data_IF_667282652800
#
_entry.id   IF_667282652800
#
_cell.length_a   1.000
_cell.length_b   1.000
_cell.length_c   1.000
_cell.angle_alpha   90.00
_cell.angle_beta   90.00
_cell.angle_gamma   90.00
#
_symmetry.space_group_name_H-M   'P 1'
#
loop_
_entity.id
_entity.type
_entity.pdbx_description
1 polymer ?
#
# COMPACT_ATOMS: atom_id res chain seq x y z
N UNK A 1 58.10 62.55 13.42
CA UNK A 1 57.13 62.18 13.89
C UNK A 1 56.30 61.76 12.75
N UNK A 2 56.02 60.50 13.23
CA UNK A 2 55.12 59.37 12.60
C UNK A 2 53.69 59.23 13.25
N UNK A 3 52.86 59.50 12.31
CA UNK A 3 51.25 59.71 12.92
C UNK A 3 50.82 57.63 13.03
N UNK A 4 50.31 57.64 14.30
CA UNK A 4 50.01 56.45 14.30
C UNK A 4 48.83 55.77 13.63
N UNK A 5 49.06 54.77 12.77
CA UNK A 5 47.60 53.93 11.92
C UNK A 5 46.59 53.78 12.98
N UNK A 6 45.23 54.82 12.15
CA UNK A 6 43.91 54.34 12.39
C UNK A 6 43.89 52.92 11.58
N UNK A 7 43.51 52.31 12.39
CA UNK A 7 43.31 50.30 11.79
C UNK A 7 41.61 50.97 11.84
N UNK A 8 41.28 51.04 10.23
CA UNK A 8 39.91 50.82 10.09
C UNK A 8 39.29 49.54 10.40
N UNK A 9 38.24 49.31 11.12
CA UNK A 9 37.93 48.49 11.60
C UNK A 9 37.25 47.01 10.43
N UNK A 10 38.40 46.17 10.15
CA UNK A 10 38.36 45.05 9.23
C UNK A 10 36.44 44.91 9.31
N UNK A 11 35.67 44.69 7.81
CA UNK A 11 34.36 44.73 8.15
C UNK A 11 34.17 43.00 8.68
N UNK A 12 33.32 42.60 9.62
CA UNK A 12 33.08 41.58 10.36
C UNK A 12 32.69 40.83 9.30
N UNK A 13 33.46 39.50 8.82
CA UNK A 13 33.34 38.81 7.91
C UNK A 13 32.05 37.90 8.04
N UNK A 14 31.40 38.39 6.65
CA UNK A 14 30.03 38.00 6.51
C UNK A 14 29.77 36.66 7.29
N UNK A 15 29.01 35.97 7.99
CA UNK A 15 29.25 34.76 9.62
C UNK A 15 28.15 33.92 8.04
N UNK A 16 28.58 32.91 8.05
CA UNK A 16 28.25 32.10 7.38
C UNK A 16 27.83 30.59 8.20
N UNK A 17 26.70 30.52 8.11
CA UNK A 17 26.19 29.01 9.01
C UNK A 17 26.01 28.00 7.62
N UNK A 18 26.35 26.49 7.85
CA UNK A 18 26.14 25.24 6.93
C UNK A 18 25.39 25.05 7.40
N UNK A 19 23.89 24.62 6.65
CA UNK A 19 23.02 23.22 6.98
C UNK A 19 23.68 21.85 6.79
N UNK A 20 24.23 21.23 7.08
CA UNK A 20 24.86 20.06 6.83
C UNK A 20 23.72 18.88 6.89
N UNK A 21 23.29 19.07 8.05
CA UNK A 21 21.86 17.99 7.48
C UNK A 21 20.52 18.17 8.14
N UNK A 22 19.39 17.27 7.79
CA UNK A 22 17.99 17.53 8.41
C UNK A 22 17.36 16.37 8.70
N UNK A 23 17.56 16.06 10.05
CA UNK A 23 16.66 14.45 10.37
C UNK A 23 15.27 15.34 10.88
N UNK A 24 14.14 13.83 10.04
CA UNK A 24 13.06 13.95 10.79
C UNK A 24 12.35 13.49 11.30
N UNK A 25 12.45 13.77 12.94
CA UNK A 25 11.94 13.02 14.12
C UNK A 25 10.76 12.59 13.76
N UNK A 26 10.10 13.18 13.14
CA UNK A 26 8.55 13.38 12.81
C UNK A 26 8.38 11.80 12.13
N UNK A 27 9.22 11.53 11.32
CA UNK A 27 9.08 10.60 10.19
C UNK A 27 8.57 8.71 11.07
N UNK A 28 8.05 8.16 10.97
CA UNK A 28 7.98 6.34 10.97
C UNK A 28 9.03 6.01 10.77
N UNK A 29 10.58 6.07 10.32
CA UNK A 29 11.43 4.96 10.12
C UNK A 29 11.39 3.81 9.62
N UNK A 30 9.94 3.59 8.67
CA UNK A 30 9.67 2.35 8.18
C UNK A 30 9.75 2.26 6.81
N UNK A 31 10.17 3.15 5.97
CA UNK A 31 10.39 3.23 4.61
C UNK A 31 11.58 2.67 4.32
N UNK A 32 11.77 1.94 3.50
CA UNK A 32 13.29 0.94 2.83
C UNK A 32 13.08 1.02 1.47
N UNK A 33 14.09 0.83 0.51
CA UNK A 33 14.43 0.99 -0.69
C UNK A 33 14.08 2.21 -1.29
N UNK A 34 15.26 3.27 -0.41
CA UNK A 34 15.16 4.64 -1.08
C UNK A 34 16.13 4.80 -2.16
N UNK A 35 17.18 3.98 -1.96
CA UNK A 35 18.16 3.81 -2.83
C UNK A 35 18.22 2.24 -3.65
N UNK A 36 17.92 2.52 -4.65
CA UNK A 36 18.11 1.43 -5.71
C UNK A 36 16.97 0.70 -5.89
N UNK A 37 16.03 0.34 -7.08
CA UNK A 37 15.36 -0.25 -7.42
C UNK A 37 14.75 -1.78 -6.46
N UNK A 38 14.30 -2.20 -5.41
CA UNK A 38 13.84 -3.28 -5.17
C UNK A 38 12.54 -3.89 -5.78
N UNK A 39 11.98 -3.55 -7.07
CA UNK A 39 10.52 -3.83 -7.62
C UNK A 39 9.15 -3.51 -6.29
N UNK A 40 8.75 -4.84 -6.49
CA UNK A 40 7.32 -5.02 -6.04
C UNK A 40 7.67 -5.87 -4.10
N UNK A 41 9.30 -6.00 -4.10
CA UNK A 41 9.53 -6.93 -3.07
C UNK A 41 9.54 -6.00 -1.88
N UNK A 42 9.44 -6.80 -1.17
CA UNK A 42 9.64 -6.29 0.56
C UNK A 42 11.00 -6.20 0.73
N UNK A 43 11.88 -5.43 -0.03
CA UNK A 43 13.23 -5.30 0.18
C UNK A 43 13.78 -4.26 0.35
N UNK A 44 15.37 -3.84 0.51
CA UNK A 44 15.99 -2.74 -0.02
C UNK A 44 16.77 -2.85 1.43
N UNK A 45 17.48 -1.41 2.25
CA UNK A 45 17.44 -0.76 3.33
C UNK A 45 16.62 0.38 3.66
N UNK A 46 16.50 0.07 5.01
CA UNK A 46 16.08 1.22 5.47
C UNK A 46 16.49 2.45 4.79
N UNK A 47 16.03 3.58 4.49
CA UNK A 47 16.41 4.77 3.85
C UNK A 47 16.98 5.58 5.07
N UNK A 48 18.18 6.31 4.48
CA UNK A 48 19.11 6.84 5.33
C UNK A 48 19.09 7.87 5.96
N UNK A 49 19.53 8.04 7.13
CA UNK A 49 19.49 9.18 8.11
C UNK A 49 20.48 9.49 8.05
N UNK A 50 20.49 10.95 8.51
CA UNK A 50 19.86 11.93 8.09
C UNK A 50 19.47 11.75 7.01
N UNK A 51 17.56 12.18 6.90
CA UNK A 51 17.07 12.53 5.30
C UNK A 51 17.18 12.93 4.14
N UNK A 52 17.92 13.73 4.91
CA UNK A 52 18.90 15.35 4.05
C UNK A 52 20.31 15.33 4.61
N UNK A 53 21.17 15.92 3.58
CA UNK A 53 22.42 16.05 3.57
C UNK A 53 22.39 17.67 2.06
N UNK A 54 23.36 17.79 2.19
CA UNK A 54 23.42 18.62 0.54
C UNK A 54 23.71 17.76 -0.68
N UNK A 55 24.31 16.40 -0.11
CA UNK A 55 24.60 14.95 -1.34
C UNK A 55 23.43 14.42 -2.33
N UNK A 56 22.66 14.67 -1.01
CA UNK A 56 21.51 13.97 -0.65
C UNK A 56 20.05 14.18 0.02
N UNK A 57 18.98 13.87 -0.67
CA UNK A 57 17.56 13.67 0.04
C UNK A 57 16.57 12.56 -0.17
N UNK A 58 16.43 12.16 0.83
CA UNK A 58 15.40 10.55 1.12
C UNK A 58 14.21 10.99 1.47
N UNK A 59 12.93 10.21 0.58
CA UNK A 59 11.52 10.26 1.45
C UNK A 59 10.97 9.95 2.82
N UNK A 60 10.32 10.17 3.27
CA UNK A 60 10.20 10.34 5.08
C UNK A 60 8.54 10.12 4.63
N UNK A 61 7.81 9.49 5.88
CA UNK A 61 6.53 9.02 6.03
C UNK A 61 6.04 9.46 7.35
N UNK A 62 4.91 9.96 7.81
CA UNK A 62 4.28 10.91 8.39
C UNK A 62 2.99 11.26 8.71
N UNK A 63 2.39 10.55 9.55
CA UNK A 63 1.06 10.67 9.96
C UNK A 63 0.22 11.80 9.81
N UNK A 64 -1.04 11.92 9.07
CA UNK A 64 -1.84 13.32 9.01
C UNK A 64 -2.35 13.90 10.71
N UNK A 65 -2.30 15.51 10.22
CA UNK A 65 -2.73 15.66 11.62
C UNK A 65 -1.25 16.07 12.51
N UNK A 66 -0.04 15.36 12.53
CA UNK A 66 1.09 15.42 13.44
C UNK A 66 1.41 17.12 13.19
N UNK A 67 2.36 18.08 14.15
CA UNK A 67 3.42 18.33 13.75
C UNK A 67 4.82 17.77 13.31
N UNK A 68 5.60 18.70 12.16
CA UNK A 68 7.03 17.77 11.54
C UNK A 68 7.88 18.15 12.38
N UNK A 69 8.54 17.71 12.90
CA UNK A 69 9.53 17.38 14.09
C UNK A 69 11.31 17.22 13.26
N UNK A 70 11.90 18.10 13.13
CA UNK A 70 13.05 17.76 12.67
C UNK A 70 13.96 18.28 13.21
N UNK A 71 14.92 17.68 13.34
CA UNK A 71 16.66 17.84 13.80
C UNK A 71 17.45 18.73 12.90
N UNK A 72 18.16 19.68 13.16
CA UNK A 72 19.31 20.50 12.00
C UNK A 72 20.58 20.07 12.26
N UNK A 73 21.35 19.44 11.67
CA UNK A 73 23.03 19.82 11.95
C UNK A 73 23.46 21.08 11.18
N UNK A 74 23.80 21.45 11.98
CA UNK A 74 24.27 23.00 11.71
C UNK A 74 26.00 23.18 11.60
N UNK A 75 26.94 23.71 11.18
CA UNK A 75 28.15 24.20 11.48
C UNK A 75 28.78 25.55 11.02
N UNK A 76 29.20 26.06 12.11
CA UNK A 76 29.85 27.86 11.79
C UNK A 76 30.97 27.71 11.01
N UNK A 77 31.64 28.47 10.48
CA UNK A 77 32.89 28.96 9.55
C UNK A 77 33.20 30.31 10.08
N UNK A 78 34.78 30.47 10.81
CA UNK A 78 35.19 31.97 11.73
C UNK A 78 35.13 31.99 12.75
N UNK A 79 36.08 31.54 13.46
CA UNK A 79 36.64 31.48 14.90
C UNK A 79 35.86 32.08 16.32
N UNK A 80 36.07 31.88 17.15
CA UNK A 80 35.40 32.24 18.29
C UNK A 80 33.89 31.61 18.86
N UNK A 81 33.20 31.07 19.40
CA UNK A 81 32.20 30.45 19.90
C UNK A 81 30.77 31.31 19.79
N UNK A 82 29.81 31.17 18.76
CA UNK A 82 29.43 31.87 18.27
C UNK A 82 28.53 32.48 19.35
N UNK A 83 28.03 33.65 19.16
CA UNK A 83 26.51 34.08 19.60
C UNK A 83 25.28 33.81 19.29
N UNK A 84 24.27 33.09 20.00
CA UNK A 84 23.61 32.12 20.05
C UNK A 84 22.43 32.79 18.63
N UNK A 85 21.91 31.85 17.71
CA UNK A 85 21.80 32.68 16.54
C UNK A 85 20.05 32.03 16.25
N UNK A 86 19.28 33.29 16.14
CA UNK A 86 17.74 32.48 15.42
C UNK A 86 17.61 31.73 14.18
N UNK A 87 17.48 30.60 14.01
CA UNK A 87 17.19 29.64 12.71
C UNK A 87 15.68 29.75 12.38
N UNK A 88 15.11 29.73 10.89
CA UNK A 88 14.15 30.09 10.76
C UNK A 88 13.96 29.40 9.03
N UNK A 89 13.35 28.00 9.20
CA UNK A 89 12.71 27.65 8.28
C UNK A 89 11.20 27.65 7.36
N UNK A 90 10.77 28.03 6.29
CA UNK A 90 9.83 28.68 6.07
C UNK A 90 9.65 27.53 4.73
N UNK A 91 8.16 26.95 4.62
CA UNK A 91 7.79 26.15 3.69
C UNK A 91 6.62 25.71 3.00
N UNK A 92 6.00 25.53 1.98
CA UNK A 92 4.73 25.78 1.92
C UNK A 92 3.64 25.49 2.71
N UNK A 93 2.36 26.52 1.65
CA UNK A 93 0.63 26.03 2.86
C UNK A 93 1.28 26.84 4.48
N UNK A 94 2.68 27.62 4.40
CA UNK A 94 2.28 28.45 5.50
C UNK A 94 3.13 27.62 7.04
N UNK A 95 3.75 26.45 6.47
CA UNK A 95 4.23 25.65 7.56
C UNK A 95 5.97 26.42 7.93
N UNK A 96 6.35 26.75 8.98
CA UNK A 96 7.64 27.68 9.55
C UNK A 96 8.15 26.93 10.69
N UNK A 97 9.21 26.92 10.54
CA UNK A 97 10.22 25.99 11.78
C UNK A 97 11.07 27.14 12.28
N UNK A 98 11.17 27.29 13.49
CA UNK A 98 11.47 28.63 14.45
C UNK A 98 12.43 28.40 15.59
N UNK A 99 13.29 28.38 15.70
CA UNK A 99 14.41 28.31 16.82
C UNK A 99 13.64 28.99 17.96
N UNK A 100 13.22 28.20 19.31
CA UNK A 100 12.26 29.23 20.56
C UNK A 100 13.24 30.10 21.42
N UNK A 101 14.64 30.11 20.67
CA UNK A 101 15.65 30.65 21.37
C UNK A 101 16.73 30.84 20.29
N UNK A 102 17.91 31.57 21.13
CA UNK A 102 19.36 31.78 20.26
C UNK A 102 20.13 30.29 20.53
N UNK A 103 20.75 29.87 19.22
CA UNK A 103 21.44 28.01 19.64
C UNK A 103 23.01 28.35 19.16
N UNK A 104 23.68 27.62 19.84
CA UNK A 104 24.76 27.23 20.63
C UNK A 104 24.86 25.78 19.22
N UNK A 105 25.96 26.31 18.54
CA UNK A 105 26.66 25.51 17.26
C UNK A 105 27.11 24.20 17.94
N UNK A 106 27.32 23.29 17.26
CA UNK A 106 28.09 21.90 17.71
C UNK A 106 27.07 20.97 18.69
N UNK A 107 25.96 21.53 18.21
CA UNK A 107 24.96 20.21 19.46
C UNK A 107 23.72 20.46 17.74
N UNK A 108 23.10 19.80 17.55
CA UNK A 108 21.77 19.57 16.80
C UNK A 108 20.60 20.52 17.40
N UNK A 109 20.06 21.07 16.31
CA UNK A 109 18.82 21.92 17.08
C UNK A 109 17.56 21.43 16.37
N UNK A 110 16.51 21.36 17.28
CA UNK A 110 15.35 20.48 16.85
C UNK A 110 13.99 21.51 16.97
N UNK A 111 13.44 22.14 15.99
CA UNK A 111 12.75 22.63 15.60
C UNK A 111 11.03 22.41 15.14
N UNK A 112 10.28 22.49 15.62
CA UNK A 112 8.60 21.78 15.09
C UNK A 112 7.96 22.96 14.71
N UNK A 113 7.29 22.49 13.68
CA UNK A 113 6.44 23.33 12.61
C UNK A 113 5.32 23.75 12.96
N UNK A 114 5.06 25.01 13.04
CA UNK A 114 4.04 25.95 13.51
C UNK A 114 2.35 25.55 13.26
N UNK A 115 2.35 24.95 12.34
CA UNK A 115 1.35 23.94 12.36
C UNK A 115 1.17 22.50 11.92
N UNK A 116 0.09 21.90 12.15
CA UNK A 116 0.62 20.22 11.82
C UNK A 116 -0.35 20.26 10.16
N UNK A 117 0.61 19.06 9.96
CA UNK A 117 0.27 18.84 8.60
C UNK A 117 -1.63 18.61 8.55
N UNK A 118 -2.15 18.91 7.33
CA UNK A 118 -3.44 19.00 6.88
C UNK A 118 -3.55 17.46 7.10
N UNK A 119 -4.94 17.28 7.49
CA UNK A 119 -5.35 15.71 7.51
C UNK A 119 -6.17 15.23 6.31
N UNK A 120 -5.10 14.98 5.48
CA UNK A 120 -4.55 14.26 3.64
C UNK A 120 -3.96 13.50 3.16
N UNK A 121 -4.49 12.31 3.27
CA UNK A 121 -3.64 11.33 2.19
C UNK A 121 -2.94 12.21 1.29
N UNK A 122 -1.40 12.21 1.22
CA UNK A 122 -0.86 12.99 0.04
C UNK A 122 0.56 13.00 -0.21
N UNK A 123 1.22 13.37 -1.00
CA UNK A 123 2.61 13.47 -1.26
C UNK A 123 2.88 14.84 -0.68
N UNK A 124 3.68 15.03 -0.47
CA UNK A 124 4.33 16.64 0.06
C UNK A 124 5.57 16.99 -0.52
N UNK A 125 5.81 17.68 -1.26
CA UNK A 125 7.15 18.44 -1.68
C UNK A 125 7.59 19.14 -0.46
N UNK A 126 8.50 18.94 0.65
CA UNK A 126 8.90 20.17 1.22
C UNK A 126 10.23 20.88 1.29
N UNK A 127 9.53 21.75 0.40
CA UNK A 127 10.60 22.50 0.06
C UNK A 127 10.45 23.77 0.88
N UNK A 128 11.81 24.04 1.87
CA UNK A 128 11.90 24.93 2.79
C UNK A 128 13.15 26.22 2.46
N UNK A 129 12.52 27.32 2.60
CA UNK A 129 13.63 28.56 2.49
C UNK A 129 14.33 28.82 3.82
N UNK A 130 15.83 28.87 4.10
CA UNK A 130 16.16 28.87 5.26
C UNK A 130 16.55 30.18 5.30
N UNK A 131 16.84 30.57 6.45
CA UNK A 131 17.36 32.28 6.95
C UNK A 131 18.19 32.13 8.51
N UNK A 132 18.78 32.99 8.56
CA UNK A 132 19.54 32.89 10.04
C UNK A 132 19.47 34.95 10.37
N UNK A 133 18.96 34.52 11.56
CA UNK A 133 19.00 36.14 12.37
C UNK A 133 20.73 36.72 12.59
N UNK A 134 20.53 38.27 12.66
CA UNK A 134 22.00 38.73 13.39
C UNK A 134 22.80 38.94 12.28
N UNK A 135 22.11 38.86 10.51
CA UNK A 135 22.94 39.44 9.71
C UNK A 135 23.77 38.14 9.05
N UNK A 136 23.63 37.05 9.68
CA UNK A 136 24.24 35.79 9.02
C UNK A 136 23.58 35.03 8.00
N UNK A 137 24.38 34.20 6.92
CA UNK A 137 23.71 33.43 6.24
C UNK A 137 23.59 32.08 6.60
N UNK A 138 22.56 31.51 6.01
CA UNK A 138 22.79 30.10 5.98
C UNK A 138 22.70 29.41 4.42
N UNK A 139 23.46 28.22 4.53
CA UNK A 139 23.73 27.40 3.35
C UNK A 139 23.66 26.19 3.21
N UNK A 140 22.38 25.23 2.49
CA UNK A 140 22.08 26.26 1.69
C UNK A 140 20.71 27.10 1.89
N UNK A 141 20.92 27.83 1.09
CA UNK A 141 19.57 28.89 1.46
C UNK A 141 17.78 27.99 1.48
N UNK A 142 17.97 26.46 0.78
CA UNK A 142 16.79 26.13 0.57
C UNK A 142 17.34 24.64 0.69
N UNK A 143 16.11 24.05 0.97
CA UNK A 143 16.23 22.47 0.87
C UNK A 143 14.76 21.74 0.33
N UNK A 144 15.02 20.05 -0.12
CA UNK A 144 13.79 19.68 -0.63
C UNK A 144 13.51 18.44 0.19
N UNK A 145 12.29 17.68 0.72
CA UNK A 145 12.11 16.31 1.10
C UNK A 145 10.98 15.89 0.33
N UNK A 146 10.83 14.75 -0.01
CA UNK A 146 9.62 14.44 -0.35
C UNK A 146 8.73 13.82 0.88
N UNK A 147 7.24 13.89 1.29
CA UNK A 147 7.35 13.69 2.58
C UNK A 147 5.87 12.86 2.30
N UNK A 148 5.14 11.77 2.58
CA UNK A 148 4.13 10.66 2.42
C UNK A 148 3.79 10.83 3.40
N UNK A 149 2.15 11.88 3.04
CA UNK A 149 1.64 11.67 4.53
C UNK A 149 0.57 10.46 4.53
N UNK A 150 0.61 9.73 5.38
CA UNK A 150 -0.29 9.04 5.49
C UNK A 150 -1.85 9.26 6.62
N UNK A 151 -2.64 8.18 6.97
CA UNK A 151 -3.61 8.09 7.77
C UNK A 151 -3.11 8.06 9.09
N UNK A 152 -2.78 6.95 9.43
CA UNK A 152 -1.58 6.50 10.28
C UNK A 152 -0.25 5.77 9.98
N UNK A 153 0.48 5.00 11.46
CA UNK A 153 1.55 5.09 11.22
C UNK A 153 1.68 3.28 10.28
N UNK A 154 1.91 3.32 8.90
CA UNK A 154 1.97 2.14 8.52
C UNK A 154 2.12 0.65 9.31
N UNK A 155 1.98 -0.39 9.09
CA UNK A 155 1.70 -1.55 9.62
C UNK A 155 2.31 -2.64 8.76
N UNK A 156 3.49 -3.42 10.18
CA UNK A 156 4.71 -4.32 9.69
C UNK A 156 4.58 -5.68 10.12
N UNK A 157 3.55 -5.64 11.10
CA UNK A 157 3.52 -7.33 11.92
C UNK A 157 2.77 -8.13 11.54
N UNK A 158 2.51 -8.44 10.21
CA UNK A 158 2.61 -9.47 9.11
C UNK A 158 3.19 -9.60 8.03
N UNK A 159 4.31 -9.08 7.79
CA UNK A 159 5.26 -9.15 6.75
C UNK A 159 5.92 -10.67 6.51
N UNK A 160 6.04 -11.12 7.61
CA UNK A 160 6.48 -12.58 7.51
C UNK A 160 5.46 -13.58 6.83
N UNK A 161 3.96 -13.35 6.69
CA UNK A 161 2.79 -13.68 6.52
C UNK A 161 2.89 -13.71 4.80
N UNK A 162 2.71 -12.09 4.96
CA UNK A 162 2.00 -11.40 3.76
C UNK A 162 3.04 -11.01 2.52
N UNK A 163 2.50 -11.24 1.74
CA UNK A 163 4.18 -10.77 0.39
C UNK A 163 3.97 -9.17 0.31
N UNK A 164 2.44 -8.97 0.61
CA UNK A 164 2.12 -7.53 0.00
C UNK A 164 2.68 -6.39 1.36
N UNK A 165 2.98 -7.26 2.35
CA UNK A 165 3.29 -6.36 3.48
C UNK A 165 4.17 -6.42 3.81
N UNK A 166 4.66 -5.20 4.23
CA UNK A 166 6.35 -3.98 4.33
C UNK A 166 6.30 -3.19 3.45
N UNK A 167 6.97 -1.76 4.23
CA UNK A 167 7.00 -0.37 3.68
C UNK A 167 7.97 -0.30 2.64
N UNK A 168 7.64 0.19 1.96
CA UNK A 168 8.88 -0.06 0.82
C UNK A 168 8.26 1.57 0.09
N UNK A 169 9.30 2.38 -0.40
CA UNK A 169 9.40 3.56 -1.31
C UNK A 169 8.42 3.39 -2.25
N UNK A 170 8.13 2.19 -2.90
CA UNK A 170 7.68 2.07 -4.44
C UNK A 170 5.89 2.19 -3.86
N UNK A 171 5.77 0.88 -2.91
CA UNK A 171 4.86 0.67 -2.77
C UNK A 171 3.57 1.91 -2.19
N UNK A 172 4.46 2.51 -1.08
CA UNK A 172 3.93 3.93 -0.51
C UNK A 172 3.68 5.17 -1.30
N UNK A 173 4.44 5.01 -2.72
CA UNK A 173 4.56 5.92 -3.69
C UNK A 173 3.10 5.55 -4.78
N UNK A 174 2.65 3.85 -4.64
CA UNK A 174 1.54 3.37 -5.23
C UNK A 174 0.59 4.04 -4.67
N UNK A 175 0.33 3.27 -3.28
CA UNK A 175 -0.57 3.50 -2.30
C UNK A 175 -1.26 5.41 -2.29
N UNK A 176 -0.28 6.05 -2.24
CA UNK A 176 -0.69 7.61 -2.27
C UNK A 176 -1.23 8.08 -3.35
N UNK A 177 -0.79 6.96 -4.44
CA UNK A 177 -0.91 7.84 -6.05
C UNK A 177 -2.20 7.48 -6.05
N UNK A 178 -2.90 5.67 -5.44
CA UNK A 178 -4.29 5.41 -5.68
C UNK A 178 -5.38 6.54 -4.93
N UNK A 179 -4.99 6.42 -3.71
CA UNK A 179 -6.18 6.93 -2.57
C UNK A 179 -5.64 8.77 -3.02
N UNK A 180 -4.73 9.21 -2.92
CA UNK A 180 -4.67 10.45 -2.78
C UNK A 180 -5.46 11.54 -3.42
N UNK A 181 -6.27 11.19 -4.72
CA UNK A 181 -6.85 11.34 -5.59
C UNK A 181 -8.79 11.31 -5.07
N UNK A 182 -8.85 10.61 -4.27
CA UNK A 182 -10.08 10.35 -3.41
C UNK A 182 -10.38 11.54 -2.52
N UNK A 183 -9.56 11.67 -2.02
CA UNK A 183 -9.94 13.16 -1.12
C UNK A 183 -11.19 12.83 -0.28
N UNK A 184 -10.95 11.52 0.25
CA UNK A 184 -11.18 11.12 1.65
C UNK A 184 -10.79 10.68 2.59
N UNK A 185 -11.22 10.77 3.62
CA UNK A 185 -10.70 9.65 4.77
C UNK A 185 -11.60 8.91 5.80
N UNK A 186 -12.60 8.49 4.69
CA UNK A 186 -13.61 7.08 5.42
C UNK A 186 -13.07 6.29 4.90
N UNK A 187 -12.36 5.37 6.35
CA UNK A 187 -11.95 3.91 5.59
C UNK A 187 -13.14 3.12 4.46
N UNK A 188 -13.88 2.51 4.72
CA UNK A 188 -15.39 2.36 3.99
C UNK A 188 -15.06 3.01 2.41
N UNK A 189 -14.94 3.93 2.30
CA UNK A 189 -14.77 4.44 0.99
C UNK A 189 -13.87 4.78 0.63
N UNK A 190 -12.66 4.50 1.35
CA UNK A 190 -11.12 4.12 0.61
C UNK A 190 -11.24 2.46 -0.25
N UNK A 191 -11.39 1.69 1.12
CA UNK A 191 -11.88 0.64 0.55
C UNK A 191 -12.48 0.21 -0.67
N UNK A 192 -13.57 0.63 -0.70
CA UNK A 192 -14.34 0.72 -1.84
C UNK A 192 -14.03 1.05 -3.01
N UNK A 193 -13.42 2.58 -3.24
CA UNK A 193 -13.08 3.22 -4.68
C UNK A 193 -11.87 2.34 -4.44
N UNK A 194 -10.60 1.64 -3.64
CA UNK A 194 -9.57 0.69 -4.07
C UNK A 194 -10.25 -0.67 -5.22
N UNK A 195 -11.16 -1.05 -4.62
CA UNK A 195 -11.73 -2.66 -5.18
C UNK A 195 -12.35 -2.33 -6.24
N UNK A 196 -13.17 -0.91 -6.27
CA UNK A 196 -13.66 -0.71 -7.66
C UNK A 196 -12.77 -0.33 -8.63
N UNK A 197 -11.46 -0.52 -8.57
CA UNK A 197 -10.73 -0.86 -9.74
C UNK A 197 -10.66 -1.96 -10.33
N UNK A 198 -11.02 -3.09 -9.86
CA UNK A 198 -11.00 -4.41 -10.61
C UNK A 198 -12.27 -4.91 -10.12
N UNK A 199 -12.84 -4.53 -11.12
CA UNK A 199 -14.86 -4.66 -11.43
C UNK A 199 -15.09 -6.38 -11.50
N UNK A 200 -13.94 -6.75 -11.67
CA UNK A 200 -13.69 -8.36 -12.13
C UNK A 200 -12.91 -9.35 -12.06
N UNK A 201 -12.56 -10.11 -11.96
CA UNK A 201 -11.80 -11.66 -11.21
C UNK A 201 -11.37 -12.09 -12.89
N UNK A 202 -10.03 -12.60 -12.91
CA UNK A 202 -9.74 -13.65 -13.85
C UNK A 202 -9.25 -15.24 -13.16
N UNK A 203 -9.15 -16.11 -13.69
CA UNK A 203 -8.60 -17.71 -13.68
C UNK A 203 -7.80 -17.91 -14.98
N UNK A 204 -7.67 -17.21 -16.07
CA UNK A 204 -7.06 -16.94 -17.18
C UNK A 204 -5.42 -16.45 -17.06
N UNK A 205 -4.35 -16.59 -17.40
CA UNK A 205 -3.26 -15.93 -17.43
C UNK A 205 -2.90 -15.64 -18.46
N UNK A 206 -2.39 -14.06 -18.25
CA UNK A 206 -2.28 -12.88 -19.35
C UNK A 206 -0.68 -12.63 -19.53
N UNK A 207 -0.67 -12.75 -20.95
CA UNK A 207 0.53 -12.64 -21.60
C UNK A 207 1.42 -11.44 -21.46
N UNK A 208 0.12 -10.27 -20.84
CA UNK A 208 0.76 -9.09 -20.75
C UNK A 208 0.97 -8.49 -19.40
N UNK A 209 0.80 -9.60 -18.78
CA UNK A 209 1.63 -9.86 -17.27
C UNK A 209 2.68 -10.74 -16.86
N UNK A 210 4.28 -10.11 -16.66
CA UNK A 210 5.47 -10.82 -16.80
C UNK A 210 5.22 -12.07 -15.81
N UNK A 211 5.90 -13.30 -16.59
CA UNK A 211 5.47 -14.82 -15.26
C UNK A 211 5.91 -14.83 -14.37
N UNK A 212 7.30 -14.04 -14.30
CA UNK A 212 7.22 -14.16 -12.62
C UNK A 212 6.11 -13.63 -11.35
N UNK A 213 5.77 -12.68 -11.91
CA UNK A 213 4.33 -12.54 -11.02
C UNK A 213 3.70 -13.48 -10.72
N UNK A 214 3.00 -14.61 -11.73
CA UNK A 214 3.01 -15.28 -11.24
C UNK A 214 1.19 -15.27 -11.80
N UNK A 215 0.61 -14.02 -12.66
CA UNK A 215 -0.91 -14.21 -13.20
C UNK A 215 -1.74 -15.12 -13.16
N UNK A 216 -2.75 -15.73 -12.76
CA UNK A 216 -3.28 -14.43 -12.40
C UNK A 216 -3.85 -14.42 -10.71
N UNK A 217 -2.80 -15.58 -10.35
CA UNK A 217 -2.77 -15.79 -8.60
C UNK A 217 -2.11 -14.87 -7.83
N UNK A 218 -1.11 -13.89 -8.64
CA UNK A 218 -0.05 -13.22 -7.57
C UNK A 218 0.30 -14.22 -6.57
N UNK A 219 0.88 -15.50 -6.42
CA UNK A 219 1.10 -15.98 -5.07
C UNK A 219 2.93 -16.08 -5.74
N UNK A 220 3.99 -15.10 -5.72
CA UNK A 220 4.86 -14.92 -6.11
C UNK A 220 6.27 -14.58 -4.97
N UNK A 221 7.07 -14.42 -5.05
CA UNK A 221 8.07 -14.28 -3.99
C UNK A 221 8.99 -12.65 -4.62
N UNK A 222 8.09 -11.96 -5.87
CA UNK A 222 8.12 -10.35 -6.64
C UNK A 222 7.10 -9.50 -5.80
N UNK A 223 6.86 -9.63 -4.64
CA UNK A 223 5.90 -8.74 -4.03
C UNK A 223 4.41 -8.95 -3.62
N UNK A 224 4.55 -10.30 -4.34
CA UNK A 224 2.62 -10.36 -4.64
C UNK A 224 1.96 -9.87 -5.33
N UNK A 225 0.72 -9.29 -4.73
CA UNK A 225 -0.22 -8.64 -5.56
C UNK A 225 -0.16 -7.25 -5.83
N UNK A 226 1.11 -6.37 -5.49
CA UNK A 226 1.49 -5.25 -5.25
C UNK A 226 1.73 -4.85 -7.54
N UNK A 227 1.98 -6.37 -7.95
CA UNK A 227 1.88 -5.88 -9.40
C UNK A 227 0.81 -5.50 -9.89
N UNK A 228 -0.30 -6.30 -9.62
CA UNK A 228 -1.60 -5.82 -9.87
C UNK A 228 -1.84 -3.89 -10.28
N UNK A 229 -1.53 -3.35 -9.41
CA UNK A 229 -1.33 -1.98 -9.34
C UNK A 229 -0.95 -1.69 -11.11
N UNK A 230 0.27 -2.39 -11.52
CA UNK A 230 1.17 -1.78 -13.24
C UNK A 230 -0.14 -2.85 -14.16
N UNK A 231 -0.64 -3.45 -13.93
CA UNK A 231 -1.78 -4.61 -14.77
C UNK A 231 -2.90 -4.31 -14.06
N UNK A 232 -3.46 -3.19 -14.08
CA UNK A 232 -4.78 -2.95 -13.41
C UNK A 232 -5.90 -3.48 -14.59
N UNK A 233 -5.48 -3.66 -15.82
CA UNK A 233 -7.07 -4.10 -16.96
C UNK A 233 -6.92 -5.52 -17.07
N UNK A 234 -5.90 -6.28 -16.40
CA UNK A 234 -5.65 -8.36 -16.41
C UNK A 234 -5.88 -8.35 -15.18
N UNK A 235 -6.60 -7.68 -14.31
CA UNK A 235 -6.93 -8.18 -12.76
C UNK A 235 -6.41 -8.93 -12.11
N UNK A 236 -6.77 -9.67 -11.01
CA UNK A 236 -5.99 -11.20 -10.49
C UNK A 236 -7.20 -12.02 -10.39
N UNK A 237 -6.79 -13.11 -9.88
CA UNK A 237 -8.24 -14.08 -8.95
C UNK A 237 -8.51 -12.96 -7.61
N UNK A 238 -9.90 -13.60 -7.01
CA UNK A 238 -10.41 -12.93 -5.93
C UNK A 238 -9.52 -12.86 -4.75
N UNK A 239 -9.10 -13.64 -4.59
CA UNK A 239 -7.70 -13.44 -3.33
C UNK A 239 -6.67 -12.45 -3.69
N UNK A 240 -6.10 -12.37 -4.96
CA UNK A 240 -5.15 -11.51 -4.88
C UNK A 240 -5.40 -10.28 -4.93
N UNK A 241 -6.72 -9.73 -5.40
CA UNK A 241 -7.41 -8.57 -5.34
C UNK A 241 -7.59 -8.70 -3.74
N UNK A 242 -7.75 -8.83 -2.85
CA UNK A 242 -8.36 -8.68 -1.73
C UNK A 242 -6.96 -8.78 -0.70
N UNK A 243 -6.03 -9.73 -0.78
CA UNK A 243 -4.49 -9.15 -0.64
C UNK A 243 -3.40 -7.92 -0.92
N UNK A 244 -4.05 -7.57 -2.09
CA UNK A 244 -3.51 -6.00 -2.81
C UNK A 244 -4.24 -4.96 -1.71
N UNK A 245 -5.43 -4.94 -1.49
CA UNK A 245 -6.66 -4.06 -1.11
C UNK A 245 -5.77 -3.92 0.68
N UNK A 246 -5.76 -4.99 1.29
CA UNK A 246 -5.30 -5.12 2.63
C UNK A 246 -3.82 -4.99 3.14
N UNK A 247 -3.06 -4.94 1.88
CA UNK A 247 -1.70 -4.40 1.62
C UNK A 247 -1.40 -3.05 1.74
N UNK A 248 -2.14 -2.38 1.00
CA UNK A 248 -2.55 -0.34 0.88
C UNK A 248 -3.10 0.13 1.97
N UNK A 249 -3.96 -0.76 2.67
CA UNK A 249 -4.53 -0.26 3.88
C UNK A 249 -3.12 -0.75 4.83
N UNK A 250 -2.70 -1.25 4.95
CA UNK A 250 -1.81 -1.40 6.26
C UNK A 250 -0.47 -0.47 5.67
N UNK A 251 0.14 -0.43 4.36
CA UNK A 251 0.98 0.73 4.04
C UNK A 251 0.56 2.38 3.93
N UNK A 252 -0.52 2.45 4.20
CA UNK A 252 -1.01 3.75 4.68
C UNK A 252 -1.87 4.17 6.16
N UNK A 253 -1.58 3.07 6.55
CA UNK A 253 -1.78 3.04 8.20
C UNK A 253 -3.50 3.52 8.33
N UNK A 254 -4.00 2.84 8.01
CA UNK A 254 -5.80 3.11 7.59
C UNK A 254 -6.47 2.09 9.01
N UNK A 255 -6.81 2.94 9.64
CA UNK A 255 -7.75 2.19 10.84
C UNK A 255 -8.70 1.06 10.58
N UNK A 256 -8.34 0.40 11.22
CA UNK A 256 -9.75 -0.77 11.31
C UNK A 256 -9.06 -1.90 11.19
N UNK A 257 -9.66 -3.27 10.94
CA UNK A 257 -9.71 -4.75 10.93
C UNK A 257 -9.63 -5.28 9.97
N UNK A 258 -8.61 -5.70 9.48
CA UNK A 258 -8.92 -6.48 8.34
C UNK A 258 -8.62 -8.05 8.73
N UNK A 259 -9.51 -8.91 7.97
CA UNK A 259 -9.10 -10.18 7.49
C UNK A 259 -9.39 -10.48 6.09
N UNK A 260 -8.76 -11.59 5.49
CA UNK A 260 -9.37 -12.12 4.52
C UNK A 260 -10.06 -13.52 4.66
N UNK A 261 -11.10 -13.51 4.29
CA UNK A 261 -12.09 -14.72 4.20
C UNK A 261 -12.07 -15.29 2.82
N UNK A 262 -12.41 -16.70 2.99
CA UNK A 262 -12.57 -17.08 1.95
C UNK A 262 -14.36 -17.85 2.08
N UNK A 263 -15.08 -17.73 1.18
CA UNK A 263 -16.70 -18.18 1.37
C UNK A 263 -16.68 -18.82 0.35
N UNK A 264 -17.44 -20.43 0.55
CA UNK A 264 -17.90 -21.33 -0.48
C UNK A 264 -19.06 -21.94 -0.31
N UNK A 265 -19.78 -22.86 -0.73
CA UNK A 265 -20.52 -23.86 -0.46
C UNK A 265 -19.80 -25.12 -0.94
N UNK A 266 -20.26 -26.05 0.20
CA UNK A 266 -19.95 -27.70 -0.16
C UNK A 266 -21.12 -28.65 -0.52
N UNK A 267 -21.22 -29.37 -1.42
CA UNK A 267 -22.15 -30.44 -1.73
C UNK A 267 -22.57 -31.42 -0.91
N UNK A 268 -21.96 -31.60 0.54
CA UNK A 268 -21.96 -32.27 1.59
C UNK A 268 -22.68 -31.79 3.05
N UNK A 269 -22.97 -30.10 2.88
CA UNK A 269 -23.03 -29.44 3.68
C UNK A 269 -24.49 -28.60 3.24
N UNK A 270 -25.48 -29.48 4.10
CA UNK A 270 -26.69 -28.02 3.61
C UNK A 270 -27.05 -28.17 1.93
N UNK A 271 -26.68 -29.47 1.31
CA UNK A 271 -26.98 -29.50 -0.39
C UNK A 271 -26.37 -28.88 -1.26
N UNK A 272 -25.22 -27.98 -0.21
CA UNK A 272 -24.48 -27.19 -0.96
C UNK A 272 -24.64 -25.29 -0.89
N UNK A 273 -25.87 -25.52 -0.21
CA UNK A 273 -26.90 -24.17 -0.27
C UNK A 273 -26.41 -22.99 0.90
N UNK A 274 -25.60 -24.09 2.14
CA UNK A 274 -25.05 -23.10 3.58
C UNK A 274 -24.04 -22.65 2.74
N UNK A 275 -24.05 -21.21 3.26
CA UNK A 275 -22.78 -20.36 3.13
C UNK A 275 -21.44 -20.99 4.27
N UNK A 276 -20.05 -21.46 4.04
CA UNK A 276 -19.11 -21.49 4.58
C UNK A 276 -18.59 -20.58 4.22
N UNK A 277 -17.18 -20.38 5.88
CA UNK A 277 -16.30 -19.29 5.38
C UNK A 277 -15.17 -19.33 6.52
N UNK A 278 -13.63 -19.07 6.29
CA UNK A 278 -12.96 -19.54 6.96
C UNK A 278 -11.86 -18.55 6.66
N UNK A 279 -10.68 -17.93 7.73
CA UNK A 279 -10.09 -17.03 7.78
C UNK A 279 -8.90 -17.10 7.27
N UNK A 280 -8.16 -17.02 5.99
CA UNK A 280 -7.50 -17.81 5.47
C UNK A 280 -5.78 -17.51 6.04
N UNK A 281 -5.78 -16.73 6.88
CA UNK A 281 -4.46 -16.69 8.03
C UNK A 281 -4.56 -17.37 9.13
N UNK A 282 -5.90 -18.09 9.15
CA UNK A 282 -5.92 -19.08 10.30
C UNK A 282 -5.92 -20.49 9.84
N UNK A 283 -7.02 -20.44 8.55
CA UNK A 283 -6.62 -21.65 7.82
C UNK A 283 -6.46 -21.39 6.23
N UNK A 284 -5.20 -21.80 5.82
CA UNK A 284 -4.97 -21.36 5.01
C UNK A 284 -5.24 -22.60 3.80
N UNK A 285 -5.62 -23.27 4.02
CA UNK A 285 -5.99 -24.49 2.81
C UNK A 285 -7.47 -24.44 2.75
N UNK A 286 -8.44 -23.37 3.41
CA UNK A 286 -9.74 -23.63 3.16
C UNK A 286 -10.32 -23.26 2.13
N UNK A 287 -11.51 -23.82 2.01
CA UNK A 287 -12.16 -23.91 0.30
C UNK A 287 -12.54 -24.97 0.01
N UNK A 288 -13.70 -24.97 -0.89
CA UNK A 288 -14.07 -26.38 -1.40
C UNK A 288 -13.01 -27.73 -1.92
N UNK A 289 -12.83 -27.92 -1.44
CA UNK A 289 -11.96 -29.46 -2.02
C UNK A 289 -12.47 -30.67 -1.74
N UNK A 290 -13.50 -31.03 -2.50
CA UNK A 290 -14.75 -31.84 -2.16
C UNK A 290 -14.53 -33.34 -3.60
N UNK A 291 -14.14 -34.20 -3.47
CA UNK A 291 -14.28 -35.36 -4.38
C UNK A 291 -15.14 -36.60 -4.32
N UNK A 292 -15.76 -37.13 -5.45
CA UNK A 292 -15.90 -38.76 -4.92
C UNK A 292 -16.02 -39.12 -6.34
N UNK A 293 -16.45 -40.40 -6.34
CA UNK A 293 -15.88 -41.55 -7.78
C UNK A 293 -17.55 -42.03 -8.08
N UNK A 294 -17.94 -41.64 -8.93
CA UNK A 294 -19.32 -42.39 -9.61
C UNK A 294 -19.00 -43.06 -10.78
N UNK A 295 -19.27 -44.35 -11.31
CA UNK A 295 -18.55 -45.26 -12.14
C UNK A 295 -17.55 -45.40 -12.86
N UNK A 296 -16.70 -45.35 -11.85
CA UNK A 296 -15.08 -45.01 -12.06
C UNK A 296 -14.35 -43.87 -12.54
N UNK A 297 -15.15 -43.14 -12.52
CA UNK A 297 -14.76 -41.73 -12.86
C UNK A 297 -14.42 -40.80 -11.64
N UNK A 298 -13.33 -39.83 -11.37
CA UNK A 298 -13.48 -38.90 -10.34
C UNK A 298 -14.08 -37.78 -10.33
N UNK A 299 -15.06 -37.04 -10.03
CA UNK A 299 -15.73 -36.37 -9.69
C UNK A 299 -15.03 -35.48 -8.67
N UNK A 300 -15.27 -34.03 -9.07
CA UNK A 300 -14.55 -32.79 -8.52
C UNK A 300 -15.80 -32.29 -7.98
N UNK A 301 -15.91 -30.73 -7.24
CA UNK A 301 -16.59 -29.83 -6.43
C UNK A 301 -16.12 -28.70 -7.00
N UNK A 302 -17.44 -27.88 -7.74
CA UNK A 302 -16.63 -26.54 -8.02
C UNK A 302 -18.17 -25.85 -8.02
N UNK A 303 -17.32 -24.36 -7.68
CA UNK A 303 -18.52 -23.02 -7.66
C UNK A 303 -17.95 -22.73 -8.71
N UNK A 304 -19.24 -22.48 -10.00
CA UNK A 304 -19.30 -22.20 -11.24
C UNK A 304 -19.92 -20.87 -11.52
N UNK A 305 -19.08 -19.62 -12.04
CA UNK A 305 -19.34 -18.15 -12.09
C UNK A 305 -20.49 -17.83 -13.48
N UNK A 306 -20.59 -18.67 -14.62
CA UNK A 306 -21.76 -18.74 -15.77
C UNK A 306 -22.51 -19.79 -15.58
N UNK A 307 -23.68 -19.48 -16.32
CA UNK A 307 -24.55 -20.70 -16.65
C UNK A 307 -23.95 -21.93 -16.64
N UNK A 308 -24.22 -23.21 -16.76
CA UNK A 308 -24.13 -24.76 -17.20
C UNK A 308 -25.73 -25.08 -17.14
N UNK A 309 -25.36 -26.66 -18.49
CA UNK A 309 -25.88 -28.08 -18.43
C UNK A 309 -25.35 -29.22 -17.91
N UNK A 310 -26.07 -29.66 -17.00
CA UNK A 310 -25.93 -30.84 -17.20
C UNK A 310 -25.52 -32.07 -18.13
N UNK A 311 -24.34 -32.70 -18.75
CA UNK A 311 -23.98 -33.37 -19.31
C UNK A 311 -23.53 -33.05 -20.48
N UNK A 312 -22.78 -31.70 -19.97
CA UNK A 312 -22.29 -30.65 -21.19
C UNK A 312 -20.85 -30.79 -20.53
N UNK A 313 -20.56 -30.47 -21.86
CA UNK A 313 -18.56 -30.55 -21.84
C UNK A 313 -18.52 -29.17 -22.33
N UNK A 314 -17.28 -28.49 -21.92
CA UNK A 314 -17.20 -27.22 -21.73
C UNK A 314 -15.41 -26.77 -21.52
N UNK A 315 -14.68 -26.14 -22.66
CA UNK A 315 -13.86 -25.77 -22.45
C UNK A 315 -13.10 -25.65 -21.38
N UNK A 316 -11.50 -25.45 -21.18
CA UNK A 316 -11.16 -24.62 -19.78
C UNK A 316 -12.02 -23.50 -19.53
N UNK A 317 -11.74 -22.94 -18.23
CA UNK A 317 -12.40 -21.81 -17.62
C UNK A 317 -11.99 -20.81 -18.31
N UNK A 318 -12.74 -19.76 -18.26
CA UNK A 318 -12.44 -19.02 -19.30
C UNK A 318 -11.60 -18.67 -20.45
N UNK A 319 -11.68 -19.31 -21.29
CA UNK A 319 -11.94 -19.58 -22.44
C UNK A 319 -12.38 -19.25 -23.48
N UNK A 320 -11.82 -18.29 -24.56
CA UNK A 320 -12.72 -17.30 -25.65
C UNK A 320 -13.88 -18.64 -26.09
N UNK A 321 -15.37 -18.44 -26.49
CA UNK A 321 -15.92 -19.37 -27.16
C UNK A 321 -16.20 -18.38 -28.66
N UNK A 322 -16.86 -19.37 -29.75
CA UNK A 322 -16.92 -18.82 -30.69
C UNK A 322 -18.09 -18.01 -30.90
N UNK A 323 -18.60 -17.57 -29.97
CA UNK A 323 -19.76 -16.43 -29.66
C UNK A 323 -19.11 -15.24 -29.11
N UNK A 324 -17.92 -15.39 -28.75
CA UNK A 324 -17.35 -14.46 -28.15
C UNK A 324 -17.32 -14.16 -26.04
N UNK A 325 -18.39 -15.40 -25.99
CA UNK A 325 -18.49 -15.15 -24.43
C UNK A 325 -17.35 -16.14 -23.78
N UNK A 326 -17.50 -16.31 -22.60
CA UNK A 326 -15.79 -17.22 -22.05
C UNK A 326 -16.36 -18.80 -21.72
N UNK A 327 -16.13 -19.46 -21.73
CA UNK A 327 -16.08 -20.56 -20.93
C UNK A 327 -16.15 -20.30 -19.56
N UNK A 328 -17.01 -21.14 -18.59
CA UNK A 328 -17.37 -20.46 -17.06
C UNK A 328 -16.51 -21.03 -16.48
N UNK A 329 -15.91 -20.23 -15.11
CA UNK A 329 -14.75 -20.55 -14.39
C UNK A 329 -15.27 -21.97 -13.12
N UNK A 330 -14.28 -22.56 -12.83
CA UNK A 330 -14.44 -23.09 -11.98
C UNK A 330 -13.43 -22.82 -10.56
N UNK A 331 -14.26 -22.88 -9.47
CA UNK A 331 -13.99 -21.38 -8.48
C UNK A 331 -14.40 -22.40 -6.82
N UNK A 332 -13.12 -22.57 -6.25
CA UNK A 332 -12.86 -23.16 -5.20
C UNK A 332 -13.32 -22.32 -3.80
N UNK A 333 -13.73 -20.96 -4.01
CA UNK A 333 -14.15 -20.42 -3.02
C UNK A 333 -14.28 -18.60 -3.60
N UNK A 334 -15.04 -17.56 -3.16
CA UNK A 334 -14.66 -16.53 -3.16
C UNK A 334 -13.97 -15.89 -2.20
N UNK A 335 -13.10 -15.29 -2.23
CA UNK A 335 -12.13 -14.56 -1.34
C UNK A 335 -12.47 -13.00 -0.87
N UNK A 336 -12.72 -12.69 0.27
CA UNK A 336 -13.42 -11.42 0.40
C UNK A 336 -12.60 -10.59 1.71
N UNK A 337 -12.42 -9.76 1.78
CA UNK A 337 -11.94 -8.28 2.70
C UNK A 337 -12.70 -8.30 4.10
N UNK A 338 -12.87 -8.76 4.80
CA UNK A 338 -13.70 -8.68 6.36
C UNK A 338 -12.91 -6.60 6.70
N UNK A 339 -13.54 -6.25 6.74
CA UNK A 339 -13.26 -4.93 7.18
C UNK A 339 -14.06 -4.37 8.08
N UNK A 340 -13.41 -4.00 9.28
CA UNK A 340 -14.56 -3.34 10.62
C UNK A 340 -13.84 -1.90 10.83
N UNK A 341 -14.32 -0.78 10.76
CA UNK A 341 -14.15 0.52 11.01
C UNK A 341 -15.14 1.08 11.66
N UNK A 342 -15.17 2.29 12.52
CA UNK A 342 -16.02 3.06 13.10
C UNK A 342 -17.68 2.09 13.76
N UNK A 343 -17.66 1.18 14.20
CA UNK A 343 -18.51 0.22 14.51
C UNK A 343 -19.61 -0.68 13.27
N UNK A 344 -18.80 -0.36 12.13
CA UNK A 344 -19.53 -0.87 11.00
C UNK A 344 -18.44 -1.76 10.37
N UNK A 345 -18.78 -3.33 9.92
CA UNK A 345 -18.33 -4.42 9.09
C UNK A 345 -18.47 -4.13 7.92
N UNK A 346 -17.93 -4.19 7.27
CA UNK A 346 -18.01 -5.05 5.69
C UNK A 346 -17.48 -5.79 5.11
N UNK A 347 -17.99 -6.18 4.17
CA UNK A 347 -17.18 -7.63 3.37
C UNK A 347 -17.03 -7.12 1.81
N UNK A 348 -16.06 -7.28 1.32
CA UNK A 348 -15.73 -6.58 0.14
C UNK A 348 -14.97 -7.83 -0.79
N UNK A 349 -15.72 -8.65 -1.77
CA UNK A 349 -15.31 -9.50 -2.65
C UNK A 349 -15.17 -9.53 -3.17
N UNK A 350 -13.55 -10.15 -4.15
CA UNK A 350 -12.44 -10.15 -4.81
C UNK A 350 -13.12 -9.66 -6.46
N UNK A 351 -13.82 -8.82 -7.08
CA UNK A 351 -13.91 -8.60 -8.13
C UNK A 351 -15.52 -8.81 -8.29
N UNK A 352 -16.13 -8.60 -7.23
CA UNK A 352 -17.53 -8.87 -7.13
C UNK A 352 -18.90 -8.22 -6.50
N UNK A 353 -18.41 -7.73 -5.53
CA UNK A 353 -18.86 -6.52 -4.64
C UNK A 353 -18.52 -6.36 -3.04
N UNK A 354 -19.42 -5.80 -2.47
CA UNK A 354 -19.51 -5.55 -1.03
C UNK A 354 -21.16 -5.82 -0.49
N UNK A 355 -20.54 -6.09 0.24
CA UNK A 355 -21.84 -7.06 1.49
C UNK A 355 -21.49 -6.77 2.24
N UNK A 356 -22.91 -6.75 3.44
CA UNK A 356 -23.34 -6.87 4.40
C UNK A 356 -22.97 -7.53 5.59
N UNK A 357 -23.06 -9.43 4.72
CA UNK A 357 -22.29 -9.89 5.45
C UNK A 357 -21.67 -11.00 4.44
N UNK A 358 -21.63 -12.41 5.37
CA UNK A 358 -20.96 -13.77 4.52
C UNK A 358 -21.77 -13.71 3.63
N UNK A 359 -22.84 -14.79 4.32
CA UNK A 359 -23.62 -15.37 4.02
C UNK A 359 -24.52 -15.37 1.89
N UNK A 360 -24.73 -13.31 1.37
CA UNK A 360 -24.83 -13.47 -0.06
C UNK A 360 -24.01 -13.35 -0.53
N UNK A 361 -23.06 -13.42 -0.28
CA UNK A 361 -21.47 -13.99 -1.05
C UNK A 361 -21.66 -14.95 -2.26
N UNK A 362 -22.27 -16.05 -1.44
CA UNK A 362 -22.38 -17.34 -2.26
C UNK A 362 -23.06 -17.36 -3.70
N UNK A 363 -23.79 -16.34 -3.22
CA UNK A 363 -24.67 -15.48 -4.81
C UNK A 363 -24.05 -14.89 -5.62
N UNK A 364 -22.39 -14.47 -5.40
CA UNK A 364 -21.56 -14.39 -6.91
C UNK A 364 -21.43 -15.38 -8.21
N UNK A 365 -21.54 -16.65 -7.27
CA UNK A 365 -21.39 -17.93 -8.11
C UNK A 365 -23.09 -17.88 -9.19
N UNK A 366 -22.91 -18.91 -9.77
CA UNK A 366 -24.14 -19.35 -10.78
C UNK A 366 -24.44 -20.40 -9.99
N UNK A 367 -23.68 -21.53 -9.57
CA UNK A 367 -23.90 -22.60 -8.81
C UNK A 367 -22.81 -23.69 -8.30
N UNK A 368 -23.58 -24.38 -7.50
CA UNK A 368 -22.44 -25.63 -7.37
C UNK A 368 -22.36 -26.35 -8.13
N UNK A 369 -21.52 -26.97 -8.72
CA UNK A 369 -21.48 -28.57 -9.39
C UNK A 369 -20.22 -29.49 -9.13
N UNK A 370 -20.82 -30.67 -9.59
CA UNK A 370 -20.17 -31.90 -9.47
C UNK A 370 -19.33 -31.87 -11.48
N UNK A 371 -18.41 -31.81 -11.50
CA UNK A 371 -17.44 -31.51 -12.95
C UNK A 371 -16.44 -33.21 -13.27
N UNK A 372 -16.24 -33.63 -14.03
CA UNK A 372 -15.18 -34.38 -13.81
C UNK A 372 -13.69 -33.77 -15.23
N UNK A 373 -12.79 -33.98 -15.54
CA UNK A 373 -12.03 -33.68 -16.31
C UNK A 373 -12.15 -34.04 -18.10
N UNK A 374 -12.24 -33.15 -19.04
CA UNK A 374 -12.21 -33.77 -20.07
C UNK A 374 -10.96 -33.17 -21.22
N UNK A 375 -11.04 -33.06 -22.43
CA UNK A 375 -9.35 -33.10 -23.29
C UNK A 375 -9.94 -31.66 -22.96
N UNK A 376 -8.01 -31.67 -23.30
CA UNK A 376 -7.49 -30.31 -23.81
C UNK A 376 -8.05 -29.23 -22.57
N UNK A 377 -8.04 -29.86 -20.96
CA UNK A 377 -8.07 -29.01 -19.54
C UNK A 377 -9.82 -28.67 -19.70
N UNK A 378 -10.61 -29.33 -20.58
CA UNK A 378 -11.88 -29.18 -20.41
C UNK A 378 -12.46 -29.56 -19.35
N UNK A 379 -14.12 -29.44 -19.22
CA UNK A 379 -14.74 -29.98 -18.37
C UNK A 379 -16.04 -30.47 -18.20
N UNK A 380 -16.22 -31.78 -17.59
CA UNK A 380 -17.70 -31.68 -18.18
C UNK A 380 -18.43 -31.97 -16.67
N UNK A 381 -19.55 -31.14 -17.12
CA UNK A 381 -20.95 -31.21 -15.87
C UNK A 381 -21.32 -32.37 -15.74
N UNK A 382 -21.15 -32.68 -14.59
CA UNK A 382 -22.09 -34.04 -14.55
C UNK A 382 -23.40 -33.98 -13.46
N UNK A 383 -23.17 -33.04 -12.82
CA UNK A 383 -24.49 -32.52 -11.85
C UNK A 383 -24.29 -31.50 -11.35
N UNK A 384 -25.66 -30.69 -11.06
CA UNK A 384 -26.09 -29.45 -10.85
C UNK A 384 -26.12 -29.64 -9.07
N UNK A 385 -25.53 -29.07 -8.32
CA UNK A 385 -25.88 -29.60 -6.78
C UNK A 385 -27.03 -28.14 -6.33
N UNK A 386 -26.41 -27.31 -6.67
CA UNK A 386 -27.47 -25.95 -6.33
C UNK A 386 -26.96 -24.70 -7.21
N UNK A 387 -28.25 -23.77 -7.56
CA UNK A 387 -28.16 -22.99 -7.78
C UNK A 387 -28.68 -21.62 -6.92
N UNK A 388 -27.35 -20.85 -7.38
CA UNK A 388 -27.35 -19.55 -6.42
C UNK A 388 -28.63 -18.26 -6.91
N UNK A 389 -28.04 -18.06 -8.36
CA UNK A 389 -28.53 -17.35 -9.12
C UNK A 389 -29.86 -17.39 -10.70
#
# INVERSE_FOLDING_TARGET
>A
MADPTTESPQPDAARSIALDSIEFVSDHGLLKGCEGGTGWRNAGEPCSQPEWTPERSVPVSISMGRSVVIRLGLSSSGGAPAAPVEIRGVGPAGITFQSGGTTAFGAPVELTSSRKIERRIQKLNLNLSWSAGGGATLSPGRTSNAVYVTMGRPLTDRQDVWQEDGVTLKRMDRAVSWVAPLNTLDPHEIVASIMARFPTYTLLPSPRVPREYHHPTYLNGQGGAWAMTDFVEETGECQAIVRLLRGMLRQLGIPGRTRILVVWGDPNVGGGRKTLSADLEEQPWAGLDTTQIVGGRVWRAALIDGPVEEGRTYPASHTRLSDGTLSPGLNRYEACLEFAHGGVTRYYAGGAGVFDSVEPILGVFWGLIWFSSAPNEGFRVEKIVATYR
#
